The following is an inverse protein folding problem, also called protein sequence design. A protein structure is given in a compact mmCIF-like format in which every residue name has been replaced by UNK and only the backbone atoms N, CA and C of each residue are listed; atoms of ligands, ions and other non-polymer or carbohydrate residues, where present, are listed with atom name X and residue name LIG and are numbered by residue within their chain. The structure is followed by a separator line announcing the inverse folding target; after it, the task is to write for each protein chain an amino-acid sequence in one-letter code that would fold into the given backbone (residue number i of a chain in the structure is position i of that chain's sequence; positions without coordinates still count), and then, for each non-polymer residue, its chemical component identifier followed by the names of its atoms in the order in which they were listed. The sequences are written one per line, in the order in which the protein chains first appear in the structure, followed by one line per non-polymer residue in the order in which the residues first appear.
data_IF_470291615314
#
_entry.id   IF_470291615314
#
_cell.length_a   1.000
_cell.length_b   1.000
_cell.length_c   1.000
_cell.angle_alpha   90.00
_cell.angle_beta   90.00
_cell.angle_gamma   90.00
#
_symmetry.space_group_name_H-M   'P 1'
#
loop_
_entity.id
_entity.type
_entity.pdbx_description
1 polymer ?
#
# COMPACT_ATOMS: atom_id res chain seq x y z
N UNK A 1 -1.67 30.48 17.53
CA UNK A 1 -1.31 30.30 16.15
C UNK A 1 -2.43 29.60 15.33
N UNK A 2 -2.75 30.16 14.65
CA UNK A 2 -4.04 29.51 14.13
C UNK A 2 -4.23 28.24 13.12
N UNK A 3 -4.91 27.52 13.92
CA UNK A 3 -4.88 26.29 13.13
C UNK A 3 -4.52 25.97 11.53
N UNK A 4 -5.08 27.16 11.09
CA UNK A 4 -5.17 27.33 9.33
C UNK A 4 -3.29 26.87 8.86
N UNK A 5 -2.83 27.87 9.74
CA UNK A 5 -1.14 27.57 9.14
C UNK A 5 -0.29 26.48 9.08
N UNK A 6 -0.53 25.81 10.79
CA UNK A 6 -0.46 24.06 10.55
C UNK A 6 -0.60 23.57 9.67
N UNK A 7 -1.82 23.79 9.58
CA UNK A 7 -2.50 22.27 8.30
C UNK A 7 -2.06 22.77 6.57
N UNK A 8 -1.97 24.07 6.64
CA UNK A 8 -0.87 24.64 5.22
C UNK A 8 0.38 24.09 5.25
N UNK A 9 1.61 24.36 6.10
CA UNK A 9 3.01 23.87 6.80
C UNK A 9 2.86 22.32 6.25
N UNK A 10 1.90 21.73 7.22
CA UNK A 10 1.73 20.13 7.09
C UNK A 10 1.60 19.58 5.23
N UNK A 11 0.55 20.67 4.66
CA UNK A 11 -0.07 20.04 3.25
C UNK A 11 1.55 20.65 2.36
N UNK A 12 2.14 21.44 2.44
CA UNK A 12 2.97 21.57 1.58
C UNK A 12 4.24 20.98 2.09
N UNK A 13 4.18 20.84 2.46
CA UNK A 13 5.53 19.41 3.08
C UNK A 13 5.41 18.48 2.70
N UNK A 14 4.20 17.87 2.81
CA UNK A 14 3.92 16.60 1.94
C UNK A 14 3.44 16.68 0.85
N UNK A 15 3.44 17.37 -0.01
CA UNK A 15 3.43 17.58 -1.39
C UNK A 15 4.57 17.61 -1.92
N UNK A 16 5.25 18.74 -1.44
CA UNK A 16 6.52 19.20 -1.55
C UNK A 16 7.70 18.02 -1.63
N UNK A 17 7.49 17.41 -0.92
CA UNK A 17 8.42 16.36 -0.26
C UNK A 17 8.54 14.84 -1.12
N UNK A 18 6.98 14.44 -1.51
CA UNK A 18 6.48 13.73 -2.31
C UNK A 18 7.20 13.73 -3.75
N UNK A 19 6.50 15.36 -4.11
CA UNK A 19 7.17 15.37 -5.68
C UNK A 19 8.52 15.52 -6.00
N UNK A 20 9.17 16.29 -4.75
CA UNK A 20 10.46 16.01 -4.63
C UNK A 20 11.20 15.09 -4.57
N UNK A 21 10.89 13.82 -3.99
CA UNK A 21 11.26 12.59 -4.17
C UNK A 21 10.88 11.76 -5.56
N UNK A 22 9.97 12.09 -6.23
CA UNK A 22 9.70 11.29 -7.35
C UNK A 22 10.38 12.21 -8.52
N UNK A 23 10.52 13.74 -8.41
CA UNK A 23 11.46 14.10 -9.28
C UNK A 23 13.19 13.36 -9.09
N UNK A 24 13.31 13.66 -8.32
CA UNK A 24 15.00 13.47 -7.74
C UNK A 24 15.10 12.18 -8.12
N UNK A 25 14.43 11.13 -8.40
CA UNK A 25 14.42 9.82 -8.61
C UNK A 25 14.31 9.52 -10.04
N UNK A 26 13.06 10.37 -10.60
CA UNK A 26 13.11 10.48 -12.02
C UNK A 26 14.61 10.83 -12.90
N UNK A 27 14.88 11.82 -11.83
CA UNK A 27 15.95 12.81 -12.64
C UNK A 27 17.10 12.21 -12.85
N UNK A 28 17.74 11.18 -11.54
CA UNK A 28 19.08 10.18 -11.53
C UNK A 28 18.74 9.38 -12.50
N UNK A 29 17.81 8.59 -12.77
CA UNK A 29 17.75 7.56 -14.22
C UNK A 29 18.02 8.25 -15.23
N UNK A 30 17.06 9.50 -15.18
CA UNK A 30 17.41 10.14 -16.48
C UNK A 30 18.98 10.45 -17.05
N UNK A 31 19.71 11.09 -15.89
CA UNK A 31 21.10 11.08 -16.10
C UNK A 31 22.02 9.88 -16.16
N UNK A 32 21.79 8.67 -15.34
CA UNK A 32 22.37 7.60 -16.12
C UNK A 32 22.18 7.23 -17.19
N UNK A 33 20.84 7.41 -18.08
CA UNK A 33 20.70 6.25 -19.35
C UNK A 33 21.85 7.00 -20.12
N UNK A 34 21.47 8.56 -19.67
CA UNK A 34 22.36 9.97 -21.01
C UNK A 34 23.87 9.33 -20.87
N UNK A 35 23.97 9.25 -19.82
CA UNK A 35 25.83 9.16 -19.63
C UNK A 35 26.23 7.58 -20.31
N UNK A 36 24.96 6.63 -20.27
CA UNK A 36 25.45 5.30 -20.78
C UNK A 36 25.39 5.77 -22.70
N UNK A 37 24.67 6.37 -23.23
CA UNK A 37 24.29 6.83 -24.32
C UNK A 37 25.57 7.42 -24.73
N UNK A 38 25.99 8.70 -24.10
CA UNK A 38 27.74 8.93 -24.34
C UNK A 38 29.12 8.22 -24.48
N UNK A 39 29.00 7.27 -23.48
CA UNK A 39 29.72 6.60 -23.35
C UNK A 39 30.27 5.46 -24.21
N UNK A 40 28.58 5.61 -25.77
CA UNK A 40 28.51 4.05 -26.51
C UNK A 40 28.15 2.93 -26.11
N UNK A 41 27.34 3.00 -25.19
CA UNK A 41 26.40 1.73 -25.11
C UNK A 41 25.29 1.17 -25.67
N UNK A 42 25.89 0.02 -26.61
CA UNK A 42 24.46 -0.05 -27.52
C UNK A 42 23.14 -0.15 -26.91
N UNK A 43 22.55 0.17 -27.88
CA UNK A 43 20.79 0.78 -27.82
C UNK A 43 20.13 -0.23 -27.24
N UNK A 44 20.39 -1.41 -27.59
CA UNK A 44 20.04 -3.16 -27.58
C UNK A 44 19.83 -3.03 -25.82
N UNK A 45 20.84 -2.81 -25.28
CA UNK A 45 20.73 -2.56 -23.83
C UNK A 45 19.82 -1.46 -23.12
N UNK A 46 18.74 -0.84 -24.04
CA UNK A 46 18.09 -0.51 -23.20
C UNK A 46 16.82 -0.77 -23.71
N UNK A 47 16.81 -1.64 -24.92
CA UNK A 47 15.60 -2.68 -25.10
C UNK A 47 15.74 -3.72 -23.78
N UNK A 48 15.31 -3.31 -22.60
CA UNK A 48 15.09 -4.01 -21.41
C UNK A 48 14.11 -4.47 -22.13
N UNK A 49 14.17 -6.37 -21.65
CA UNK A 49 12.94 -7.42 -21.89
C UNK A 49 11.94 -6.66 -21.18
N UNK A 50 10.82 -6.88 -22.22
CA UNK A 50 9.39 -6.32 -22.18
C UNK A 50 8.85 -6.71 -20.79
N UNK A 51 9.37 -5.67 -19.90
CA UNK A 51 9.04 -5.84 -18.16
C UNK A 51 7.99 -6.73 -17.94
N UNK A 52 8.04 -7.37 -17.40
CA UNK A 52 7.42 -8.64 -17.18
C UNK A 52 6.22 -7.93 -16.43
N UNK A 53 5.04 -7.57 -17.21
CA UNK A 53 3.96 -6.38 -16.33
C UNK A 53 3.89 -6.85 -15.18
N UNK A 54 3.92 -5.61 -13.98
CA UNK A 54 3.91 -5.66 -12.59
C UNK A 54 2.81 -6.21 -11.95
N UNK A 55 1.83 -7.20 -12.49
CA UNK A 55 1.16 -8.20 -12.20
C UNK A 55 0.97 -8.57 -10.47
N UNK A 56 1.83 -9.08 -9.93
CA UNK A 56 2.69 -9.19 -8.74
C UNK A 56 1.71 -8.01 -8.00
N UNK A 57 2.29 -6.65 -7.96
CA UNK A 57 1.79 -5.89 -7.75
C UNK A 57 0.32 -5.18 -7.47
N UNK A 58 -0.58 -5.34 -8.87
CA UNK A 58 -1.76 -6.03 -8.57
C UNK A 58 -2.61 -6.71 -7.86
N UNK A 59 -2.19 -7.84 -7.87
CA UNK A 59 -2.25 -9.20 -6.55
C UNK A 59 -2.49 -9.17 -5.45
N UNK A 60 -1.23 -8.30 -5.57
CA UNK A 60 -1.01 -8.58 -3.53
C UNK A 60 -1.94 -7.46 -3.11
N UNK A 61 -2.14 -5.83 -3.78
CA UNK A 61 -3.17 -4.88 -3.69
C UNK A 61 -4.46 -5.65 -3.03
N UNK A 62 -4.64 -6.55 -4.59
CA UNK A 62 -6.18 -7.25 -4.56
C UNK A 62 -6.40 -7.82 -3.58
N UNK A 63 -5.77 -8.60 -2.94
CA UNK A 63 -5.74 -9.64 -1.75
C UNK A 63 -5.73 -8.94 -0.85
N UNK A 64 -5.25 -7.67 -0.32
CA UNK A 64 -5.59 -7.41 0.88
C UNK A 64 -6.64 -6.30 0.70
N UNK A 65 -7.08 -5.52 -0.11
CA UNK A 65 -8.39 -4.84 -0.46
C UNK A 65 -9.70 -5.85 -0.16
N UNK A 66 -9.39 -6.98 -0.48
CA UNK A 66 -10.61 -8.24 -0.20
C UNK A 66 -10.69 -8.89 1.15
N UNK A 67 -9.51 -8.98 2.29
CA UNK A 67 -8.90 -9.27 3.08
C UNK A 67 -9.57 -7.74 4.26
N UNK A 68 -9.30 -6.64 3.70
CA UNK A 68 -9.76 -5.71 4.32
C UNK A 68 -11.18 -5.65 4.89
N UNK A 69 -11.80 -5.50 3.62
CA UNK A 69 -13.76 -5.86 3.29
C UNK A 69 -13.66 -6.86 4.30
N UNK A 70 -13.71 -7.90 4.23
CA UNK A 70 -13.83 -9.25 5.39
C UNK A 70 -13.51 -8.86 6.41
N UNK A 71 -12.61 -7.97 6.97
CA UNK A 71 -11.71 -7.76 8.49
C UNK A 71 -12.98 -7.03 8.94
N UNK A 72 -13.88 -5.86 8.16
CA UNK A 72 -14.73 -5.39 8.08
C UNK A 72 -16.35 -5.36 8.43
N UNK A 73 -16.43 -6.27 7.73
CA UNK A 73 -17.68 -7.48 7.49
C UNK A 73 -17.95 -8.42 8.94
N UNK A 74 -16.64 -8.65 8.99
CA UNK A 74 -16.29 -9.82 10.72
C UNK A 74 -16.54 -9.02 11.62
N UNK A 75 -15.99 -7.83 12.04
CA UNK A 75 -16.37 -6.75 12.92
C UNK A 75 -17.75 -6.47 13.46
N UNK A 76 -17.96 -6.58 12.59
CA UNK A 76 -19.34 -6.12 12.55
C UNK A 76 -19.93 -6.92 13.24
N UNK A 77 -20.12 -8.17 12.72
CA UNK A 77 -20.79 -9.64 13.49
C UNK A 77 -20.11 -9.58 14.58
N UNK A 78 -18.94 -9.59 14.80
CA UNK A 78 -18.24 -10.11 16.18
C UNK A 78 -18.66 -9.22 17.38
N UNK A 79 -19.41 -7.60 16.43
CA UNK A 79 -19.54 -6.79 17.81
C UNK A 79 -21.13 -6.73 18.03
N UNK A 80 -21.87 -7.34 17.31
CA UNK A 80 -23.40 -7.88 17.54
C UNK A 80 -23.06 -8.92 18.60
N UNK A 81 -22.42 -10.11 17.84
CA UNK A 81 -22.46 -11.09 19.06
C UNK A 81 -22.17 -10.85 20.44
N UNK A 82 -20.83 -9.98 20.40
CA UNK A 82 -20.48 -9.45 22.00
C UNK A 82 -21.13 -8.74 22.80
N UNK A 83 -22.60 -7.86 21.78
CA UNK A 83 -23.36 -7.29 22.64
C UNK A 83 -24.40 -8.36 23.12
N UNK A 84 -25.06 -9.43 22.10
CA UNK A 84 -25.61 -10.26 22.22
C UNK A 84 -25.61 -10.74 23.56
N UNK A 85 -24.39 -11.53 23.65
CA UNK A 85 -23.80 -12.34 24.89
C UNK A 85 -23.44 -11.65 25.77
N UNK A 86 -23.78 -10.06 26.34
CA UNK A 86 -23.34 -9.13 27.25
C UNK A 86 -21.46 -8.89 27.63
N UNK A 87 -20.62 -9.29 26.63
CA UNK A 87 -19.45 -8.95 26.84
C UNK A 87 -18.83 -7.42 26.63
N UNK A 88 -19.87 -6.53 26.04
CA UNK A 88 -19.95 -5.76 25.77
C UNK A 88 -21.01 -4.97 26.03
N UNK A 89 -21.04 -3.69 26.99
CA UNK A 89 -21.89 -3.15 27.56
C UNK A 89 -22.26 -1.62 27.11
N UNK A 90 -21.87 -1.72 25.59
CA UNK A 90 -22.35 -0.08 25.26
C UNK A 90 -22.22 -1.02 23.37
N UNK A 91 -22.91 -0.64 23.28
CA UNK A 91 -23.16 -1.01 21.38
C UNK A 91 -22.54 0.16 20.80
N UNK A 92 -21.60 -0.44 20.37
CA UNK A 92 -20.62 1.32 19.19
C UNK A 92 -19.12 1.13 20.38
N UNK A 93 -18.46 0.13 21.18
CA UNK A 93 -17.40 -0.29 20.74
C UNK A 93 -16.42 -0.52 19.71
N UNK A 94 -15.16 0.00 19.89
CA UNK A 94 -14.13 -0.02 17.96
C UNK A 94 -13.43 -0.93 18.47
N UNK A 95 -13.45 -1.99 19.52
CA UNK A 95 -12.30 -3.09 19.84
C UNK A 95 -12.78 -3.99 18.88
N UNK A 96 -13.84 -4.58 18.99
CA UNK A 96 -13.95 -5.69 17.70
C UNK A 96 -13.90 -5.49 16.23
N UNK A 97 -14.39 -4.26 16.01
CA UNK A 97 -13.36 -3.74 14.55
C UNK A 97 -12.51 -3.49 14.15
N UNK A 98 -11.21 -2.82 15.39
CA UNK A 98 -10.31 -2.73 15.26
C UNK A 98 -9.21 -3.69 15.12
N UNK A 99 -9.61 -4.67 16.22
CA UNK A 99 -8.90 -6.33 16.05
C UNK A 99 -9.18 -7.20 14.87
N UNK A 100 -10.50 -7.36 14.70
CA UNK A 100 -11.27 -8.22 13.29
C UNK A 100 -10.42 -7.66 11.65
N UNK A 101 -10.30 -6.61 11.38
CA UNK A 101 -9.43 -5.61 10.94
C UNK A 101 -8.30 -5.92 10.39
N UNK A 102 -7.33 -5.36 11.68
CA UNK A 102 -6.11 -6.06 11.72
C UNK A 102 -5.70 -7.34 11.43
N UNK A 103 -6.52 -8.14 11.83
CA UNK A 103 -6.00 -9.47 12.16
C UNK A 103 -6.34 -9.68 10.59
N UNK A 104 -7.20 -9.60 9.94
CA UNK A 104 -7.63 -9.47 8.31
C UNK A 104 -6.51 -9.18 7.60
N UNK A 105 -6.34 -7.85 8.10
CA UNK A 105 -5.18 -7.41 6.77
C UNK A 105 -3.72 -8.28 7.26
N UNK A 106 -3.44 -8.48 8.18
CA UNK A 106 -2.12 -9.36 8.39
C UNK A 106 -2.28 -10.79 7.76
N UNK A 107 -3.29 -11.49 7.88
CA UNK A 107 -3.71 -12.76 7.21
C UNK A 107 -3.81 -12.33 5.15
N UNK A 108 -4.41 -11.18 5.04
CA UNK A 108 -3.85 -10.96 3.42
C UNK A 108 -2.43 -10.42 3.13
N UNK A 109 -1.95 -10.44 4.03
CA UNK A 109 -0.41 -10.07 3.81
C UNK A 109 0.60 -11.29 3.68
N UNK A 110 -0.23 -12.26 4.28
CA UNK A 110 0.59 -13.46 4.84
C UNK A 110 0.08 -14.12 3.33
N UNK A 111 -1.19 -14.38 2.82
CA UNK A 111 -1.67 -14.80 1.49
C UNK A 111 -1.32 -14.09 0.33
N UNK A 112 -0.85 -13.00 0.44
CA UNK A 112 -0.68 -12.19 -0.80
C UNK A 112 1.16 -12.68 -0.77
N UNK A 113 1.88 -13.07 0.43
CA UNK A 113 3.27 -13.18 -0.14
C UNK A 113 3.04 -14.94 -0.39
N UNK A 114 2.22 -16.00 -0.42
CA UNK A 114 2.22 -17.05 -0.37
C UNK A 114 1.83 -17.30 -2.28
N UNK A 115 0.82 -16.23 -2.60
CA UNK A 115 0.14 -16.89 -4.07
C UNK A 115 1.68 -16.08 -4.76
N UNK A 116 2.25 -14.27 -4.82
CA UNK A 116 3.06 -14.05 -4.88
C UNK A 116 4.63 -15.10 -5.50
N UNK A 117 4.68 -15.90 -4.61
CA UNK A 117 5.68 -17.12 -4.34
C UNK A 117 5.52 -17.63 -5.86
N UNK A 118 4.06 -17.84 -5.99
CA UNK A 118 3.61 -18.65 -6.78
C UNK A 118 4.21 -18.55 -8.16
N UNK A 119 3.59 -16.93 -8.40
CA UNK A 119 3.35 -16.27 -9.48
C UNK A 119 4.81 -16.23 -9.91
N UNK A 120 5.91 -16.31 -9.40
CA UNK A 120 7.18 -15.94 -9.69
C UNK A 120 8.19 -17.27 -9.98
N UNK A 121 7.52 -18.16 -9.57
CA UNK A 121 7.90 -19.53 -10.19
C UNK A 121 7.38 -20.37 -11.32
#
# INVERSE_FOLDING_TARGET
MDGGLVAALFFVFSIGGTVGLVYYYFHTRHKERVLLIEKGADAKLFQAEPRKKNYFFAVVIGIVFICLALGIVLGAIFASIAYDYGWVRHDGNPLPYFTSVFLMIGVGFLVSYFAGKKLNN
#
